data_IF_033796565707
#
_entry.id   IF_033796565707
#
_cell.length_a   1.000
_cell.length_b   1.000
_cell.length_c   1.000
_cell.angle_alpha   90.00
_cell.angle_beta   90.00
_cell.angle_gamma   90.00
#
_symmetry.space_group_name_H-M   'P 1'
#
loop_
_entity.id
_entity.type
_entity.pdbx_description
1 polymer ?
#
# COMPACT_ATOMS: atom_id res chain seq x y z
N UNK A 1 19.87 -16.40 -7.71
CA UNK A 1 19.27 -15.78 -8.04
C UNK A 1 19.58 -14.45 -7.80
N UNK A 2 19.90 -13.49 -8.81
CA UNK A 2 20.57 -12.52 -8.71
C UNK A 2 19.55 -11.31 -7.95
N UNK A 3 20.12 -10.79 -7.05
CA UNK A 3 19.79 -9.78 -5.90
C UNK A 3 19.34 -8.61 -7.00
N UNK A 4 18.45 -7.96 -6.77
CA UNK A 4 17.59 -6.69 -7.50
C UNK A 4 18.55 -5.63 -7.01
N UNK A 5 18.85 -4.91 -7.78
CA UNK A 5 20.04 -4.15 -7.45
C UNK A 5 19.74 -2.57 -7.72
N UNK A 6 18.48 -2.65 -7.92
CA UNK A 6 17.21 -1.56 -7.60
C UNK A 6 16.68 -1.31 -6.48
N UNK A 7 16.87 0.37 -5.91
CA UNK A 7 15.96 1.16 -5.11
C UNK A 7 15.02 2.10 -5.54
N UNK A 8 14.32 1.80 -4.77
CA UNK A 8 12.65 2.62 -5.53
C UNK A 8 12.61 3.79 -4.20
N UNK A 9 12.12 4.90 -4.96
CA UNK A 9 11.84 6.31 -4.01
C UNK A 9 11.02 6.69 -4.48
N UNK A 10 9.61 7.09 -3.38
CA UNK A 10 8.74 7.56 -3.41
C UNK A 10 8.88 9.27 -3.24
N UNK A 11 8.42 10.07 -3.95
CA UNK A 11 9.03 11.47 -3.09
C UNK A 11 8.14 12.47 -3.70
N UNK A 12 7.27 13.05 -2.26
CA UNK A 12 6.04 13.52 -2.97
C UNK A 12 5.98 15.01 -3.32
N UNK A 13 5.36 15.00 -4.48
CA UNK A 13 4.87 15.99 -5.37
C UNK A 13 6.15 15.77 -6.51
N UNK A 14 7.06 14.63 -6.25
CA UNK A 14 8.25 14.49 -7.70
C UNK A 14 8.12 13.37 -8.31
N UNK A 15 6.99 12.27 -7.77
CA UNK A 15 7.31 10.84 -8.33
C UNK A 15 7.76 9.77 -7.82
N UNK A 16 7.95 8.48 -8.83
CA UNK A 16 8.57 7.83 -8.47
C UNK A 16 10.40 7.51 -9.13
N UNK A 17 11.04 7.05 -8.81
CA UNK A 17 12.52 7.00 -8.91
C UNK A 17 12.80 5.62 -8.66
N UNK A 18 13.13 5.24 -9.92
CA UNK A 18 14.08 3.50 -9.89
C UNK A 18 15.37 4.19 -10.37
N UNK A 19 16.38 4.00 -9.21
CA UNK A 19 17.86 3.80 -9.56
C UNK A 19 18.39 2.72 -9.66
N UNK A 20 18.91 2.32 -10.62
CA UNK A 20 20.02 0.87 -10.76
C UNK A 20 21.24 1.02 -10.60
N UNK A 21 21.68 0.03 -9.10
CA UNK A 21 22.82 0.35 -8.70
C UNK A 21 24.01 -0.11 -9.31
N UNK A 22 23.76 -0.91 -10.54
CA UNK A 22 24.48 -1.73 -11.25
C UNK A 22 24.94 -0.70 -12.54
N UNK A 23 23.91 -0.59 -13.15
CA UNK A 23 23.90 0.04 -14.63
C UNK A 23 24.49 1.76 -13.99
N UNK A 24 23.98 2.17 -12.74
CA UNK A 24 24.01 3.76 -12.31
C UNK A 24 23.22 4.60 -13.24
N UNK A 25 22.19 4.09 -13.42
CA UNK A 25 20.78 5.01 -14.29
C UNK A 25 19.81 4.66 -13.27
N UNK A 26 18.88 5.89 -14.05
CA UNK A 26 17.32 6.75 -12.93
C UNK A 26 16.79 6.81 -13.91
N UNK A 27 15.70 5.65 -13.54
CA UNK A 27 14.18 5.98 -14.41
C UNK A 27 13.10 6.72 -13.41
N UNK A 28 13.13 8.22 -14.08
CA UNK A 28 11.86 8.89 -13.19
C UNK A 28 10.58 8.50 -14.18
N UNK A 29 9.45 8.19 -12.95
CA UNK A 29 7.75 7.85 -13.86
C UNK A 29 7.21 8.10 -13.10
N UNK A 30 6.08 8.28 -12.90
CA UNK A 30 4.52 8.70 -12.14
C UNK A 30 4.90 9.55 -11.09
N UNK A 31 4.18 10.51 -11.55
CA UNK A 31 3.92 11.97 -10.37
C UNK A 31 2.84 11.54 -9.42
N UNK A 32 2.65 12.65 -8.40
CA UNK A 32 1.99 12.74 -7.21
C UNK A 32 2.10 10.57 -6.49
N UNK A 33 2.99 10.29 -6.29
CA UNK A 33 3.08 9.29 -5.74
C UNK A 33 3.16 9.16 -4.53
N UNK A 34 2.53 8.35 -3.48
CA UNK A 34 2.63 8.47 -1.87
C UNK A 34 3.48 7.43 -1.54
N UNK A 35 3.46 6.17 -1.74
CA UNK A 35 4.16 5.04 -1.98
C UNK A 35 4.28 4.15 -2.93
N UNK A 36 5.28 3.42 -2.93
CA UNK A 36 5.77 2.39 -3.28
C UNK A 36 6.84 1.34 -2.96
N UNK A 37 6.14 0.58 -3.69
CA UNK A 37 6.63 -1.10 -3.08
C UNK A 37 7.19 -2.05 -4.46
N UNK A 38 7.86 -2.98 -4.14
CA UNK A 38 8.65 -3.92 -4.91
C UNK A 38 7.59 -5.42 -5.00
N UNK A 39 7.23 -5.72 -6.36
CA UNK A 39 6.55 -7.73 -6.25
C UNK A 39 7.66 -8.40 -5.52
N UNK A 40 7.48 -8.88 -4.35
CA UNK A 40 8.56 -10.00 -3.69
C UNK A 40 8.71 -10.70 -4.76
N UNK A 41 8.09 -11.34 -5.72
CA UNK A 41 8.29 -12.43 -7.19
C UNK A 41 9.46 -11.99 -7.93
N UNK A 42 9.54 -10.70 -8.57
CA UNK A 42 10.66 -10.44 -9.30
C UNK A 42 11.45 -8.83 -9.34
N UNK A 43 12.16 -8.57 -9.84
CA UNK A 43 12.75 -7.24 -9.18
C UNK A 43 12.26 -6.00 -10.76
N UNK A 44 11.13 -6.64 -11.58
CA UNK A 44 10.42 -5.76 -12.33
C UNK A 44 8.84 -5.10 -12.38
N UNK A 45 8.73 -5.67 -10.99
CA UNK A 45 7.02 -5.33 -11.34
C UNK A 45 7.26 -4.46 -10.13
N UNK A 46 6.62 -3.35 -10.14
CA UNK A 46 6.53 -2.23 -8.59
C UNK A 46 5.03 -1.72 -8.74
N UNK A 47 4.51 -1.46 -7.91
CA UNK A 47 3.48 -1.34 -7.51
C UNK A 47 3.65 0.09 -6.66
N UNK A 48 2.79 1.20 -7.31
CA UNK A 48 2.38 2.42 -6.56
C UNK A 48 1.55 2.98 -6.29
N UNK A 49 1.48 3.99 -4.72
CA UNK A 49 -0.34 4.33 -4.79
C UNK A 49 0.33 6.10 -4.12
N UNK A 50 -1.17 6.50 -5.32
CA UNK A 50 -0.87 7.88 -5.58
C UNK A 50 -2.27 8.44 -5.12
N UNK A 51 -2.33 9.68 -5.36
CA UNK A 51 -3.30 10.71 -4.90
C UNK A 51 -4.80 10.38 -6.07
N UNK A 52 -4.68 9.37 -7.14
CA UNK A 52 -5.90 9.06 -7.77
C UNK A 52 -5.85 7.49 -8.05
N UNK A 53 -5.33 6.95 -7.22
CA UNK A 53 -5.36 5.17 -6.82
C UNK A 53 -4.28 4.55 -7.26
N UNK A 54 -4.33 2.89 -7.40
CA UNK A 54 -3.04 2.15 -7.43
C UNK A 54 -2.46 1.89 -9.03
N UNK A 55 -1.34 2.08 -9.05
CA UNK A 55 -0.60 1.88 -9.88
C UNK A 55 0.27 0.87 -10.16
N UNK A 56 0.27 0.40 -11.20
CA UNK A 56 1.27 -0.94 -11.66
C UNK A 56 2.51 -1.01 -12.85
N UNK A 57 3.59 -1.23 -12.51
CA UNK A 57 4.78 -1.51 -13.55
C UNK A 57 5.05 -2.60 -13.73
N UNK A 58 5.64 -3.16 -15.05
CA UNK A 58 5.73 -4.89 -15.17
C UNK A 58 7.53 -4.16 -15.91
N UNK A 59 7.71 -3.32 -16.10
CA UNK A 59 9.21 -2.67 -16.84
C UNK A 59 10.17 -2.08 -15.77
N UNK A 60 10.21 -1.93 -14.61
CA UNK A 60 11.02 -1.66 -14.05
C UNK A 60 10.59 -0.04 -13.52
N UNK A 61 9.62 0.39 -13.66
CA UNK A 61 9.53 1.59 -13.71
C UNK A 61 9.32 2.52 -14.51
N UNK A 62 9.37 1.69 -15.86
CA UNK A 62 9.09 3.03 -16.91
C UNK A 62 7.90 3.21 -17.29
N UNK A 63 7.00 2.37 -17.17
CA UNK A 63 5.72 2.66 -17.80
C UNK A 63 5.09 2.09 -16.57
N UNK A 64 3.51 3.10 -16.59
CA UNK A 64 2.71 2.66 -14.98
C UNK A 64 1.61 2.87 -15.74
N UNK A 65 0.65 1.61 -15.08
CA UNK A 65 -0.77 1.59 -15.29
C UNK A 65 -1.62 1.81 -14.33
N UNK A 66 -2.06 2.62 -14.29
CA UNK A 66 -3.44 2.39 -13.29
C UNK A 66 -4.48 1.10 -13.54
N UNK A 67 -4.27 0.43 -11.88
CA UNK A 67 -4.91 -0.86 -11.88
C UNK A 67 -6.48 -0.71 -10.62
N UNK A 68 -6.85 0.89 -10.37
CA UNK A 68 -8.27 0.31 -9.98
C UNK A 68 -7.84 1.65 -8.66
N UNK A 69 -8.85 1.83 -7.72
CA UNK A 69 -8.75 2.59 -6.59
C UNK A 69 -9.05 3.51 -6.91
N UNK A 70 -9.52 4.50 -8.13
CA UNK A 70 -9.01 6.09 -8.11
C UNK A 70 -10.15 6.96 -7.59
N UNK A 71 -10.98 6.63 -6.75
CA UNK A 71 -11.86 7.56 -6.01
C UNK A 71 -10.67 7.61 -4.82
N UNK A 72 -9.85 7.13 -4.30
CA UNK A 72 -9.15 6.93 -3.09
C UNK A 72 -7.57 7.11 -3.41
N UNK A 73 -6.95 8.17 -2.09
CA UNK A 73 -5.52 8.26 -1.88
C UNK A 73 -4.99 7.14 -1.23
N UNK A 74 -4.16 6.27 -1.71
CA UNK A 74 -2.99 5.37 -1.60
C UNK A 74 -2.34 6.00 -0.38
N UNK A 75 -2.12 5.46 0.66
CA UNK A 75 -1.19 5.71 1.47
C UNK A 75 0.05 4.95 2.22
N UNK A 76 -0.62 3.27 1.94
CA UNK A 76 0.13 2.13 2.12
C UNK A 76 -0.27 0.98 1.36
N UNK A 77 1.47 0.00 1.22
CA UNK A 77 1.13 -1.10 0.61
C UNK A 77 1.69 -1.99 1.04
N UNK A 78 1.04 -3.15 0.92
CA UNK A 78 1.52 -4.74 2.02
C UNK A 78 1.45 -5.94 1.19
N UNK A 79 2.48 -6.90 0.83
CA UNK A 79 1.99 -8.00 0.35
C UNK A 79 1.98 -9.39 1.34
N UNK A 80 1.16 -10.11 0.63
CA UNK A 80 1.03 -11.18 1.88
C UNK A 80 2.29 -11.64 2.11
N UNK A 81 2.72 -12.46 2.54
CA UNK A 81 4.01 -12.76 3.31
C UNK A 81 4.99 -14.03 2.43
N UNK A 82 3.25 -15.07 1.77
CA UNK A 82 3.62 -16.50 0.91
C UNK A 82 2.70 -16.76 -0.64
N UNK A 83 1.97 -15.26 -0.83
CA UNK A 83 1.27 -14.93 -1.51
C UNK A 83 1.76 -14.01 -2.19
N UNK A 84 2.52 -13.49 -3.33
CA UNK A 84 2.61 -12.10 -4.17
C UNK A 84 1.67 -11.92 -4.95
N UNK A 85 0.84 -12.17 -5.10
CA UNK A 85 -0.57 -11.90 -5.97
C UNK A 85 -1.79 -11.27 -4.77
N UNK A 86 -1.47 -11.77 -3.44
CA UNK A 86 -2.24 -11.41 -2.53
C UNK A 86 -1.56 -9.66 -1.97
N UNK A 87 -2.47 -8.74 -2.17
CA UNK A 87 -1.53 -7.15 -2.15
C UNK A 87 -2.99 -6.76 -1.13
N UNK A 88 -2.41 -5.65 0.22
CA UNK A 88 -3.27 -4.95 0.94
C UNK A 88 -2.91 -3.56 0.19
N UNK A 89 -4.06 -2.99 0.66
CA UNK A 89 -3.78 -1.15 0.02
C UNK A 89 -4.73 -0.76 1.45
N UNK A 90 -4.29 0.09 1.82
CA UNK A 90 -4.40 1.03 3.07
C UNK A 90 -4.55 2.79 2.23
N UNK A 91 -5.73 3.44 2.44
CA UNK A 91 -6.35 5.03 1.80
C UNK A 91 -6.61 6.03 2.65
N UNK A 92 -7.01 6.89 1.81
CA UNK A 92 -7.54 8.42 2.84
C UNK A 92 -9.16 7.75 2.18
N UNK A 93 -10.57 7.94 2.70
CA UNK A 93 -10.58 8.19 4.30
C UNK A 93 -9.95 6.69 4.51
N UNK A 94 -9.59 6.33 6.06
CA UNK A 94 -9.18 5.26 6.07
C UNK A 94 -9.97 4.10 6.30
N UNK A 95 -10.01 3.09 4.51
CA UNK A 95 -10.03 1.43 4.55
C UNK A 95 -9.52 0.60 4.30
N UNK A 96 -9.01 -0.45 4.11
CA UNK A 96 -8.31 -1.36 3.85
C UNK A 96 -9.13 -2.27 2.59
N UNK A 97 -8.30 -2.05 1.34
CA UNK A 97 -8.62 -2.76 0.33
C UNK A 97 -7.48 -4.32 0.28
N UNK A 98 -7.89 -5.38 -0.59
CA UNK A 98 -7.42 -6.44 -1.03
C UNK A 98 -7.12 -6.83 -2.04
N UNK A 99 -6.67 -6.97 -2.66
CA UNK A 99 -6.25 -7.60 -4.04
C UNK A 99 -5.95 -9.25 -3.97
N UNK A 100 -6.44 -10.21 -4.63
CA UNK A 100 -5.61 -11.24 -5.06
C UNK A 100 -5.12 -12.00 -6.36
N UNK A 101 -4.79 -11.06 -7.17
CA UNK A 101 -4.93 -11.17 -8.55
C UNK A 101 -3.75 -10.64 -9.04
N UNK A 102 -2.62 -9.70 -8.05
CA UNK A 102 -1.82 -8.89 -8.15
C UNK A 102 -1.87 -7.89 -8.83
N UNK A 103 -2.74 -7.37 -7.88
CA UNK A 103 -3.51 -5.48 -8.16
C UNK A 103 -4.40 -5.16 -9.30
N UNK A 104 -4.97 -6.26 -10.32
CA UNK A 104 -5.96 -5.79 -11.28
C UNK A 104 -7.38 -5.83 -10.51
N UNK A 105 -7.76 -6.55 -9.33
CA UNK A 105 -8.69 -6.20 -9.19
C UNK A 105 -8.89 -5.87 -7.29
N UNK A 106 -9.61 -4.95 -6.47
CA UNK A 106 -9.81 -4.93 -4.95
C UNK A 106 -10.85 -5.06 -4.68
N UNK A 107 -10.88 -5.59 -3.54
CA UNK A 107 -12.50 -5.59 -2.57
C UNK A 107 -11.90 -5.41 -1.57
N UNK A 108 -12.80 -4.35 -1.06
CA UNK A 108 -12.78 -3.41 0.54
C UNK A 108 -13.20 -4.12 1.85
N UNK A 109 -12.29 -4.83 2.54
CA UNK A 109 -12.20 -5.67 3.49
C UNK A 109 -12.91 -4.42 4.68
N UNK A 110 -14.10 -4.66 4.61
CA UNK A 110 -15.13 -3.64 5.39
C UNK A 110 -15.11 -3.84 7.08
N UNK A 111 -14.31 -4.56 7.75
CA UNK A 111 -14.13 -4.38 8.71
C UNK A 111 -13.73 -3.76 9.93
N UNK A 112 -12.27 -2.48 9.00
CA UNK A 112 -12.20 -1.33 9.23
C UNK A 112 -13.14 -0.61 9.50
N UNK A 113 -14.19 -0.46 8.39
CA UNK A 113 -15.45 0.14 8.45
C UNK A 113 -16.29 0.52 9.61
N UNK A 114 -16.40 -1.37 10.24
CA UNK A 114 -17.48 -1.16 11.20
C UNK A 114 -16.34 -1.55 12.76
N UNK A 115 -15.51 -0.78 12.55
CA UNK A 115 -14.44 -0.90 14.17
C UNK A 115 -15.59 0.38 14.79
N UNK A 116 -16.23 0.46 16.23
CA UNK A 116 -16.29 0.71 17.17
C UNK A 116 -15.36 1.99 17.37
N UNK A 117 -15.83 3.48 17.68
CA UNK A 117 -15.37 4.74 17.55
C UNK A 117 -14.21 5.16 16.59
N UNK A 118 -14.43 4.56 15.24
CA UNK A 118 -14.05 4.94 13.87
C UNK A 118 -14.04 6.33 13.52
N UNK A 119 -15.64 6.67 14.02
CA UNK A 119 -15.61 8.72 14.06
C UNK A 119 -15.07 9.17 14.44
N UNK A 120 -14.16 8.89 15.53
CA UNK A 120 -13.64 9.90 16.71
C UNK A 120 -11.93 10.14 15.82
N UNK A 121 -11.69 8.87 14.72
CA UNK A 121 -10.20 9.41 13.80
C UNK A 121 -10.68 10.40 12.90
N UNK A 122 -9.38 11.17 12.65
CA UNK A 122 -9.30 13.05 12.11
C UNK A 122 -7.76 12.62 11.85
N UNK A 123 -7.53 13.67 10.67
CA UNK A 123 -5.87 13.98 10.83
C UNK A 123 -5.92 15.32 11.55
N UNK A 124 -5.17 16.17 11.87
CA UNK A 124 -4.92 17.50 12.32
C UNK A 124 -5.03 18.49 11.42
N UNK A 125 -5.18 18.95 10.49
CA UNK A 125 -4.67 19.41 9.23
C UNK A 125 -6.09 19.35 8.17
N UNK A 126 -6.65 20.11 7.08
CA UNK A 126 -6.92 19.66 6.24
C UNK A 126 -7.07 18.93 5.80
N UNK A 127 -8.17 18.11 4.80
CA UNK A 127 -8.96 17.48 5.04
C UNK A 127 -9.82 17.35 6.26
N UNK A 128 -9.17 17.23 7.32
CA UNK A 128 -9.38 16.33 8.28
C UNK A 128 -9.63 15.19 8.30
N UNK A 129 -9.14 14.24 7.46
CA UNK A 129 -9.70 12.87 7.22
C UNK A 129 -8.31 11.85 7.50
N UNK A 130 -8.74 10.80 8.42
CA UNK A 130 -7.76 9.90 8.47
C UNK A 130 -7.50 8.83 7.43
N UNK A 131 -6.09 8.44 7.72
CA UNK A 131 -5.66 7.03 6.75
C UNK A 131 -5.30 6.56 7.23
N UNK A 132 -4.86 4.72 6.44
CA UNK A 132 -3.97 3.86 6.73
C UNK A 132 -2.29 4.12 6.41
N UNK A 133 -1.73 4.62 7.54
CA UNK A 133 -0.65 4.41 7.07
C UNK A 133 0.33 3.86 6.77
N UNK A 134 0.13 2.86 7.30
CA UNK A 134 0.79 1.31 7.57
C UNK A 134 0.00 0.01 7.65
N UNK A 135 0.33 -1.13 7.46
CA UNK A 135 0.28 -2.32 7.53
C UNK A 135 1.36 -2.85 7.29
N UNK A 136 0.99 -3.95 8.90
CA UNK A 136 2.01 -5.09 9.10
C UNK A 136 1.49 -6.34 8.66
N UNK A 137 2.05 -7.62 8.37
CA UNK A 137 1.86 -8.62 8.06
C UNK A 137 2.38 -9.78 8.76
N UNK A 138 2.02 -10.32 9.45
CA UNK A 138 2.84 -11.51 10.68
C UNK A 138 3.43 -12.43 9.48
N UNK A 139 4.85 -12.60 9.25
CA UNK A 139 5.54 -13.35 8.03
C UNK A 139 4.95 -14.53 8.24
N UNK A 140 4.67 -15.51 9.56
CA UNK A 140 4.60 -16.63 9.98
C UNK A 140 3.03 -17.37 10.05
N UNK A 141 2.29 -16.13 10.58
CA UNK A 141 1.39 -16.07 10.71
C UNK A 141 -0.24 -14.87 9.71
N UNK A 142 -0.21 -15.22 8.11
CA UNK A 142 -0.65 -14.06 7.51
C UNK A 142 -2.06 -13.69 8.04
N UNK A 143 -2.98 -14.56 9.16
CA UNK A 143 -4.00 -13.83 9.56
C UNK A 143 -3.84 -12.76 10.65
N UNK A 144 -2.65 -12.69 11.04
CA UNK A 144 -2.35 -11.45 12.04
C UNK A 144 -2.25 -10.53 11.66
N UNK A 145 -2.64 -9.45 11.18
CA UNK A 145 -2.35 -7.72 10.92
C UNK A 145 -2.38 -6.80 11.77
N UNK A 146 -1.86 -5.81 11.27
CA UNK A 146 -1.65 -4.68 12.15
C UNK A 146 -1.53 -3.94 11.40
N UNK A 147 -3.34 -2.52 11.49
CA UNK A 147 -2.79 -1.35 10.92
C UNK A 147 -2.50 -0.22 11.89
N UNK A 148 -1.04 1.09 11.25
CA UNK A 148 -1.56 2.17 11.87
C UNK A 148 -2.68 3.58 11.46
N UNK A 149 -3.17 4.06 12.16
CA UNK A 149 -3.89 5.06 11.50
C UNK A 149 -3.59 6.22 11.62
N UNK A 150 -3.38 7.18 11.58
CA UNK A 150 -2.96 8.53 11.47
C UNK A 150 -4.13 9.10 12.31
N UNK A 151 -3.49 9.88 13.92
CA UNK A 151 -4.40 10.31 14.79
C UNK A 151 -5.46 8.98 15.16
N UNK A 152 -5.57 7.65 14.98
CA UNK A 152 -6.34 7.00 14.82
C UNK A 152 -5.82 5.70 16.13
N UNK A 153 -4.65 5.76 15.95
CA UNK A 153 -3.85 4.60 16.96
C UNK A 153 -3.36 3.50 16.16
N UNK A 154 -3.53 2.51 16.88
CA UNK A 154 -3.09 0.97 16.31
C UNK A 154 -4.34 -0.45 15.98
N UNK A 155 -4.74 -0.54 14.90
CA UNK A 155 -5.44 -1.77 14.83
C UNK A 155 -5.38 -3.14 14.63
N UNK A 156 -5.53 -4.22 15.34
CA UNK A 156 -5.16 -5.74 14.79
C UNK A 156 -6.28 -6.38 14.07
N UNK A 157 -5.76 -7.21 13.07
CA UNK A 157 -6.54 -8.65 13.49
C UNK A 157 -5.90 -9.34 13.19
N UNK A 158 -6.66 -10.46 13.52
CA UNK A 158 -6.63 -11.95 13.55
C UNK A 158 -7.34 -13.21 12.93
N UNK A 159 -7.64 -12.42 11.63
CA UNK A 159 -8.55 -13.28 10.97
C UNK A 159 -7.95 -12.23 9.24
N UNK A 160 -7.08 -12.08 8.82
CA UNK A 160 -6.46 -11.62 7.51
C UNK A 160 -7.44 -10.46 7.21
N UNK A 161 -7.62 -9.76 8.12
CA UNK A 161 -8.24 -8.50 8.19
C UNK A 161 -9.75 -8.44 7.64
N UNK A 162 -10.74 -9.57 8.26
CA UNK A 162 -12.03 -9.72 8.21
C UNK A 162 -12.63 -8.47 9.10
N UNK A 163 -12.02 -8.81 10.67
CA UNK A 163 -12.52 -7.67 11.80
C UNK A 163 -11.22 -7.59 11.95
N UNK A 164 -11.47 -6.34 13.01
CA UNK A 164 -10.51 -5.47 13.93
C UNK A 164 -10.84 -5.18 15.09
N UNK A 165 -10.05 -4.71 15.90
CA UNK A 165 -9.78 -4.23 17.35
C UNK A 165 -9.21 -3.53 17.56
N UNK A 166 -9.02 -2.44 18.50
CA UNK A 166 -7.28 -1.18 19.00
C UNK A 166 -6.60 -2.16 19.60
N UNK A 167 -5.41 -2.06 19.50
CA UNK A 167 -4.33 -2.38 20.57
C UNK A 167 -4.24 -1.94 21.56
N UNK A 168 -4.17 -2.07 22.78
CA UNK A 168 -4.72 -1.71 24.45
C UNK A 168 -3.42 -2.19 24.45
#
# INVERSE_FOLDING_TARGET
>A
MARSSKLLVAMQGKGVFVIDLVERSVVSGLHDCIVVAPSPDNGETFFAGTDKGQYKSTDGGRNWQLKGLEQYKIFSLAFHPSDPKTIYAGTEPALLFRSRDGGETWTELDGVRKLPGRSKWCYPAPPYIAHIKGIAIHPEDPEVMYCSIEEGGVIQSLDAGESWRYVS
#
